data_IF_416900085482
#
_entry.id   IF_416900085482
#
_cell.length_a   1.000
_cell.length_b   1.000
_cell.length_c   1.000
_cell.angle_alpha   90.00
_cell.angle_beta   90.00
_cell.angle_gamma   90.00
#
_symmetry.space_group_name_H-M   'P 1'
#
loop_
_entity.id
_entity.type
_entity.pdbx_description
1 polymer ?
#
# COMPACT_ATOMS: atom_id res chain seq x y z
N UNK A 1 3.53 15.26 -3.58
CA UNK A 1 3.63 14.84 -5.33
C UNK A 1 3.92 16.07 -5.70
N UNK A 2 2.41 17.05 -6.20
CA UNK A 2 2.57 17.96 -5.98
C UNK A 2 3.93 19.01 -5.38
N UNK A 3 3.64 19.22 -4.35
CA UNK A 3 4.90 19.93 -3.73
C UNK A 3 5.93 20.00 -4.56
N UNK A 4 6.54 18.62 -4.50
CA UNK A 4 7.69 17.95 -4.39
C UNK A 4 8.25 18.11 -6.59
N UNK A 5 7.45 18.04 -7.22
CA UNK A 5 7.20 18.09 -8.48
C UNK A 5 7.05 19.75 -8.85
N UNK A 6 6.47 20.66 -7.91
CA UNK A 6 7.11 22.33 -8.10
C UNK A 6 8.28 22.85 -7.62
N UNK A 7 8.97 22.24 -6.33
CA UNK A 7 10.69 21.97 -6.13
C UNK A 7 10.95 21.99 -7.13
N UNK A 8 10.83 20.88 -7.88
CA UNK A 8 11.76 20.35 -8.90
C UNK A 8 11.18 20.76 -10.43
N UNK A 9 10.59 22.33 -10.36
CA UNK A 9 9.90 22.56 -11.78
C UNK A 9 9.62 21.96 -13.14
N UNK A 10 9.04 20.75 -12.82
CA UNK A 10 8.25 19.65 -13.43
C UNK A 10 6.74 19.19 -13.35
N UNK A 11 6.12 18.76 -13.90
CA UNK A 11 4.87 18.23 -13.81
C UNK A 11 5.00 17.18 -12.35
N UNK A 12 3.39 17.02 -12.03
CA UNK A 12 3.53 15.91 -11.03
C UNK A 12 3.26 14.33 -11.56
N UNK A 13 3.08 14.60 -12.98
CA UNK A 13 3.10 13.10 -13.58
C UNK A 13 4.75 12.87 -14.46
N UNK A 14 5.06 14.12 -14.53
CA UNK A 14 7.04 14.00 -14.87
C UNK A 14 8.12 13.63 -13.72
N UNK A 15 7.62 14.12 -12.82
CA UNK A 15 7.57 14.02 -11.32
C UNK A 15 8.04 12.22 -10.90
N UNK A 16 6.82 11.84 -11.14
CA UNK A 16 6.02 10.41 -10.39
C UNK A 16 7.08 9.38 -11.90
N UNK A 17 6.65 9.63 -13.33
CA UNK A 17 7.49 9.22 -13.89
C UNK A 17 9.04 8.56 -14.07
N UNK A 18 10.28 9.87 -13.77
CA UNK A 18 11.15 9.84 -13.12
C UNK A 18 11.41 8.86 -11.75
N UNK A 19 10.94 8.84 -10.78
CA UNK A 19 10.77 8.03 -9.73
C UNK A 19 10.31 6.60 -9.86
N UNK A 20 9.73 6.60 -11.02
CA UNK A 20 9.40 4.96 -10.93
C UNK A 20 10.54 4.20 -11.91
N UNK A 21 10.75 5.11 -13.07
CA UNK A 21 11.93 5.10 -14.15
C UNK A 21 13.23 4.18 -13.21
N UNK A 22 13.87 4.75 -12.19
CA UNK A 22 14.59 4.83 -11.26
C UNK A 22 14.17 3.45 -10.15
N UNK A 23 13.21 3.12 -10.01
CA UNK A 23 12.96 1.94 -9.55
C UNK A 23 12.91 1.17 -10.15
N UNK A 24 12.39 0.74 -11.19
CA UNK A 24 12.81 -0.04 -12.58
C UNK A 24 14.05 -0.09 -12.82
N UNK A 25 14.98 0.79 -12.92
CA UNK A 25 16.05 0.74 -13.14
C UNK A 25 17.02 0.02 -12.18
N UNK A 26 16.55 0.22 -10.70
CA UNK A 26 17.36 -0.43 -9.53
C UNK A 26 16.92 -2.38 -9.85
N UNK A 27 15.65 -2.49 -10.08
CA UNK A 27 15.47 -3.90 -10.27
C UNK A 27 15.67 -4.79 -11.46
N UNK A 28 16.26 -3.95 -12.37
CA UNK A 28 16.75 -4.31 -13.41
C UNK A 28 18.25 -4.48 -12.84
N UNK A 29 18.50 -3.96 -12.14
CA UNK A 29 20.25 -3.71 -11.75
C UNK A 29 20.68 -5.40 -10.83
N UNK A 30 19.42 -5.33 -10.04
CA UNK A 30 19.44 -5.68 -9.31
C UNK A 30 19.09 -7.79 -10.03
N UNK A 31 18.58 -7.57 -11.35
CA UNK A 31 18.93 -8.75 -12.26
C UNK A 31 17.29 -9.54 -11.53
N UNK A 32 16.17 -8.48 -11.01
CA UNK A 32 14.78 -8.99 -10.85
C UNK A 32 13.99 -9.31 -11.87
N UNK A 33 13.06 -10.63 -12.09
CA UNK A 33 12.51 -10.95 -13.30
C UNK A 33 11.26 -10.88 -12.75
N UNK A 34 10.14 -9.76 -13.18
CA UNK A 34 9.24 -9.44 -13.44
C UNK A 34 8.19 -9.49 -14.64
N UNK A 35 6.94 -10.28 -14.87
CA UNK A 35 6.15 -10.35 -16.05
C UNK A 35 5.44 -9.14 -16.19
N UNK A 36 5.13 -8.33 -15.41
CA UNK A 36 4.28 -6.89 -15.41
C UNK A 36 5.14 -5.90 -14.33
N UNK A 37 5.00 -4.73 -14.97
CA UNK A 37 5.80 -3.92 -14.11
C UNK A 37 4.40 -2.31 -14.43
N UNK A 38 2.95 -2.28 -13.33
CA UNK A 38 2.67 -1.52 -13.44
C UNK A 38 2.76 -0.16 -12.84
N UNK A 39 2.08 0.44 -12.98
CA UNK A 39 1.84 1.92 -13.09
C UNK A 39 0.33 2.52 -12.91
N UNK A 40 0.23 3.45 -11.49
CA UNK A 40 -1.11 3.48 -11.04
C UNK A 40 -1.51 4.70 -12.02
N UNK A 41 -0.73 5.08 -12.77
CA UNK A 41 -0.99 6.60 -13.57
C UNK A 41 -1.27 5.48 -15.06
N UNK A 42 -1.61 4.05 -15.20
CA UNK A 42 -2.02 3.71 -16.36
C UNK A 42 -3.35 4.12 -16.91
N UNK A 43 -3.42 4.50 -18.06
CA UNK A 43 -4.91 5.07 -18.13
C UNK A 43 -5.98 3.59 -17.83
N UNK A 44 -5.77 2.97 -17.91
CA UNK A 44 -6.50 1.62 -18.29
C UNK A 44 -6.95 1.19 -16.60
N UNK A 45 -5.98 1.44 -15.72
CA UNK A 45 -5.99 1.20 -14.24
C UNK A 45 -6.95 2.33 -13.93
N UNK A 46 -6.28 3.27 -14.02
CA UNK A 46 -7.32 4.96 -13.69
C UNK A 46 -8.89 5.03 -13.88
N UNK A 47 -9.70 3.77 -15.31
CA UNK A 47 -10.33 3.92 -15.49
C UNK A 47 -11.28 2.93 -15.10
N UNK A 48 -10.29 2.06 -14.35
CA UNK A 48 -10.98 0.90 -13.97
C UNK A 48 -11.30 1.19 -12.25
N UNK A 49 -10.46 1.85 -11.66
CA UNK A 49 -10.55 2.57 -10.69
C UNK A 49 -12.22 3.29 -10.50
N UNK A 50 -11.88 4.18 -11.42
CA UNK A 50 -13.44 4.97 -11.80
C UNK A 50 -14.73 4.14 -11.66
N UNK A 51 -14.40 3.01 -11.98
CA UNK A 51 -15.53 2.65 -12.61
C UNK A 51 -16.09 1.40 -10.93
N UNK A 52 -14.67 0.96 -10.49
CA UNK A 52 -15.11 0.36 -8.98
C UNK A 52 -15.45 1.28 -8.05
N UNK A 53 -14.88 2.86 -8.14
CA UNK A 53 -15.84 3.89 -7.06
C UNK A 53 -16.90 3.70 -6.99
N UNK A 54 -16.91 4.07 -8.47
CA UNK A 54 -18.62 3.88 -9.01
C UNK A 54 -19.64 3.09 -8.87
N UNK A 55 -19.38 1.58 -8.41
CA UNK A 55 -19.98 -0.04 -8.27
C UNK A 55 -19.85 0.04 -7.05
N UNK A 56 -18.67 0.22 -5.92
CA UNK A 56 -19.03 0.71 -4.89
C UNK A 56 -20.17 1.49 -4.03
N UNK A 57 -19.84 3.08 -4.73
CA UNK A 57 -21.15 3.35 -4.37
C UNK A 57 -22.55 3.02 -4.75
N UNK A 58 -22.88 2.97 -5.63
CA UNK A 58 -24.01 2.32 -6.02
C UNK A 58 -24.65 1.74 -5.42
N UNK A 59 -23.94 0.51 -4.84
CA UNK A 59 -24.65 -0.94 -3.94
C UNK A 59 -24.41 -0.22 -2.20
N UNK A 60 -24.31 0.88 -2.25
CA UNK A 60 -24.28 1.61 -1.28
C UNK A 60 -23.10 1.31 0.02
N UNK A 61 -21.93 0.81 -0.15
CA UNK A 61 -20.67 -0.11 0.44
C UNK A 61 -20.37 1.48 0.59
N UNK A 62 -20.10 2.79 -0.36
CA UNK A 62 -19.46 3.61 -0.16
C UNK A 62 -20.54 4.87 0.08
N UNK A 63 -20.41 5.96 0.66
CA UNK A 63 -21.15 6.89 1.08
C UNK A 63 -20.74 8.25 1.40
N UNK A 64 -21.74 9.35 1.02
CA UNK A 64 -21.17 10.74 1.30
C UNK A 64 -21.21 11.74 2.83
N UNK A 65 -19.77 12.00 3.48
CA UNK A 65 -20.02 12.31 4.52
C UNK A 65 -19.02 13.85 5.00
N UNK A 66 -19.01 14.06 6.14
CA UNK A 66 -17.77 14.52 6.59
C UNK A 66 -16.91 14.36 7.26
N UNK A 67 -15.59 14.46 7.18
CA UNK A 67 -14.27 13.92 8.44
C UNK A 67 -14.16 15.40 9.18
N UNK A 68 -14.10 14.94 10.23
CA UNK A 68 -13.30 15.99 11.01
C UNK A 68 -12.13 15.15 12.01
N UNK A 69 -10.99 15.36 11.69
CA UNK A 69 -10.12 14.85 12.75
C UNK A 69 -8.79 14.98 12.57
N UNK A 70 -7.92 14.47 13.40
CA UNK A 70 -6.57 14.73 13.18
C UNK A 70 -5.81 14.22 12.22
N UNK A 71 -5.42 14.89 10.75
CA UNK A 71 -4.42 14.53 9.42
C UNK A 71 -3.02 14.20 9.72
N UNK A 72 -2.65 13.15 9.41
CA UNK A 72 -1.14 13.28 9.22
C UNK A 72 -0.67 12.69 7.51
N UNK A 73 -0.31 14.14 7.30
CA UNK A 73 0.15 14.05 5.56
C UNK A 73 1.43 13.16 5.53
N UNK A 74 2.18 13.19 6.23
CA UNK A 74 2.93 11.81 5.51
C UNK A 74 2.78 10.69 5.57
N UNK A 75 1.55 10.17 6.31
CA UNK A 75 1.33 8.57 6.58
C UNK A 75 -0.25 8.87 5.75
N UNK A 76 -0.52 9.59 4.94
CA UNK A 76 -2.13 9.91 4.43
C UNK A 76 -3.18 9.79 5.08
N UNK A 77 -3.11 9.46 6.39
CA UNK A 77 -3.98 8.96 7.13
C UNK A 77 -5.13 9.94 8.58
N UNK A 78 -6.08 9.85 8.67
CA UNK A 78 -6.78 9.99 9.76
C UNK A 78 -6.85 9.56 10.90
N UNK A 79 -6.87 10.13 11.61
CA UNK A 79 -6.66 9.70 13.37
C UNK A 79 -7.75 10.71 13.76
N UNK A 80 -8.22 9.65 15.33
CA UNK A 80 -9.11 10.50 16.06
C UNK A 80 -8.14 11.49 17.26
N UNK A 81 -8.38 12.24 18.00
CA UNK A 81 -7.63 12.66 18.74
C UNK A 81 -7.41 11.55 19.89
N UNK A 82 -8.27 10.65 20.06
CA UNK A 82 -8.10 10.08 21.23
C UNK A 82 -6.90 8.27 20.44
N UNK A 83 -6.46 8.43 19.07
CA UNK A 83 -5.40 7.73 18.34
C UNK A 83 -4.47 8.04 18.12
N UNK A 84 -3.94 9.39 19.00
CA UNK A 84 -2.86 10.06 18.90
C UNK A 84 -1.75 9.54 20.12
N UNK A 85 -0.61 9.53 19.51
CA UNK A 85 -0.07 9.51 20.74
C UNK A 85 1.42 10.85 21.05
N UNK A 86 0.77 11.30 22.12
CA UNK A 86 1.44 12.60 22.76
C UNK A 86 0.92 13.65 21.69
N UNK A 87 0.07 13.58 21.15
CA UNK A 87 -0.56 14.51 20.07
C UNK A 87 -0.10 14.37 18.86
N UNK A 88 0.59 13.45 18.30
CA UNK A 88 1.63 13.07 17.36
C UNK A 88 0.84 11.48 16.61
N UNK A 89 1.08 11.35 15.35
CA UNK A 89 0.86 10.12 14.44
C UNK A 89 1.08 8.81 15.04
N UNK A 90 0.68 7.94 15.36
CA UNK A 90 0.46 6.54 16.03
C UNK A 90 1.54 5.56 15.01
N UNK A 91 1.77 6.07 14.02
CA UNK A 91 2.31 5.06 12.47
C UNK A 91 3.62 6.38 12.68
N UNK A 92 4.23 7.26 12.08
CA UNK A 92 4.71 7.87 12.08
C UNK A 92 5.64 8.87 13.26
N UNK A 93 5.08 9.13 14.10
CA UNK A 93 5.86 10.03 15.28
C UNK A 93 5.22 11.43 14.71
N UNK A 94 4.77 11.70 13.70
CA UNK A 94 5.06 13.22 12.99
C UNK A 94 3.61 14.02 13.55
N UNK A 95 3.46 15.59 14.05
CA UNK A 95 2.43 16.12 14.33
C UNK A 95 1.56 15.96 13.14
N UNK A 96 0.33 15.91 13.84
CA UNK A 96 -1.46 16.09 13.36
C UNK A 96 -1.81 17.00 13.06
N UNK A 97 -2.63 17.59 11.59
CA UNK A 97 -3.33 18.72 12.11
C UNK A 97 -4.73 18.32 11.91
N UNK A 98 -5.38 19.46 12.78
CA UNK A 98 -6.97 19.56 12.51
C UNK A 98 -7.63 19.67 11.19
N UNK A 99 -7.80 18.67 10.35
CA UNK A 99 -8.65 18.49 8.92
C UNK A 99 -10.21 18.44 9.24
N UNK A 100 -11.22 19.16 8.47
CA UNK A 100 -12.41 18.87 8.12
C UNK A 100 -12.63 19.30 6.60
N UNK A 101 -13.13 18.20 6.28
CA UNK A 101 -13.38 18.09 4.75
C UNK A 101 -14.56 17.23 4.09
N UNK A 102 -15.46 17.49 3.26
CA UNK A 102 -16.25 16.71 2.80
C UNK A 102 -15.95 15.43 1.81
N UNK A 103 -15.60 14.53 2.32
CA UNK A 103 -15.27 13.09 1.74
C UNK A 103 -16.82 11.90 1.88
N UNK A 104 -15.73 10.98 0.55
CA UNK A 104 -17.06 9.63 0.57
C UNK A 104 -15.95 8.96 1.45
N UNK A 105 -16.78 7.69 2.00
CA UNK A 105 -16.71 6.76 3.29
C UNK A 105 -16.97 5.42 2.71
N UNK A 106 -15.61 4.19 2.55
CA UNK A 106 -16.11 3.06 2.71
C UNK A 106 -16.24 2.04 3.88
N UNK A 107 -17.23 1.32 3.92
CA UNK A 107 -18.43 1.08 5.41
C UNK A 107 -17.33 -0.28 5.30
N UNK A 108 -16.22 0.04 5.65
CA UNK A 108 -14.90 -1.05 6.59
C UNK A 108 -15.95 -2.16 7.70
N UNK A 109 -17.18 -1.73 8.53
CA UNK A 109 -17.37 -2.06 9.27
C UNK A 109 -18.35 -3.61 8.98
N UNK A 110 -19.27 -3.24 7.85
CA UNK A 110 -20.11 -4.17 7.27
C UNK A 110 -19.10 -5.37 7.27
N UNK A 111 -17.76 -5.32 6.86
CA UNK A 111 -17.19 -6.56 6.41
C UNK A 111 -16.19 -6.94 7.04
N UNK A 112 -15.70 -6.46 8.33
CA UNK A 112 -15.45 -7.36 9.38
C UNK A 112 -15.52 -8.42 9.69
N UNK A 113 -16.67 -8.40 10.28
CA UNK A 113 -16.79 -10.03 10.80
C UNK A 113 -16.73 -11.27 9.47
N UNK A 114 -17.05 -11.08 8.34
CA UNK A 114 -16.90 -11.91 7.31
C UNK A 114 -15.20 -12.36 7.38
N UNK A 115 -14.37 -10.82 7.17
CA UNK A 115 -13.19 -11.08 6.84
C UNK A 115 -12.56 -11.69 8.49
N UNK A 116 -12.86 -11.10 9.62
CA UNK A 116 -12.34 -12.12 11.02
C UNK A 116 -12.82 -13.92 10.41
N UNK A 117 -14.26 -13.98 10.28
CA UNK A 117 -13.98 -15.65 9.98
C UNK A 117 -13.41 -15.77 8.38
N UNK A 118 -12.94 -15.87 8.10
CA UNK A 118 -11.93 -15.51 7.07
C UNK A 118 -10.70 -16.48 7.47
N UNK A 119 -10.17 -15.02 8.10
CA UNK A 119 -8.45 -15.45 9.09
C UNK A 119 -8.61 -16.22 9.66
N UNK A 120 -9.57 -16.77 10.70
CA UNK A 120 -9.52 -17.63 11.33
C UNK A 120 -9.65 -19.66 10.25
N UNK A 121 -10.27 -19.43 9.72
CA UNK A 121 -10.57 -20.11 9.03
C UNK A 121 -9.61 -20.62 7.67
N UNK A 122 -9.03 -19.59 7.57
CA UNK A 122 -7.72 -19.80 6.72
C UNK A 122 -6.30 -19.18 7.42
N UNK A 123 -5.76 -20.41 8.45
CA UNK A 123 -4.36 -19.79 9.23
C UNK A 123 -3.26 -19.48 8.73
N UNK A 124 -3.18 -19.74 7.50
CA UNK A 124 -1.92 -19.60 6.25
C UNK A 124 -1.99 -17.99 5.70
N UNK A 125 -3.23 -17.60 5.72
CA UNK A 125 -3.40 -16.30 5.17
C UNK A 125 -2.64 -15.09 5.54
N UNK A 126 -2.46 -15.08 6.80
CA UNK A 126 -1.39 -14.03 7.10
C UNK A 126 -0.18 -14.46 8.00
N UNK A 127 0.81 -14.11 7.33
CA UNK A 127 2.00 -14.29 7.70
C UNK A 127 3.15 -13.62 7.52
N UNK A 128 4.26 -13.74 8.46
CA UNK A 128 4.40 -14.51 9.82
C UNK A 128 2.89 -14.31 10.80
N UNK A 129 2.77 -15.16 11.87
CA UNK A 129 1.73 -15.21 12.55
C UNK A 129 1.67 -14.19 13.55
N UNK A 130 3.03 -13.15 13.93
CA UNK A 130 3.32 -12.03 14.48
C UNK A 130 2.65 -11.71 14.18
N UNK A 131 2.15 -10.84 12.42
CA UNK A 131 1.43 -10.25 12.03
C UNK A 131 0.12 -10.67 11.72
N UNK A 132 -0.41 -11.89 11.80
CA UNK A 132 -1.96 -12.11 11.83
C UNK A 132 -2.07 -11.80 13.46
N UNK A 133 -1.64 -11.82 14.13
CA UNK A 133 -2.30 -11.39 15.76
C UNK A 133 -2.37 -10.07 15.94
N UNK A 134 -0.68 -9.40 15.59
CA UNK A 134 -1.36 -7.77 15.42
C UNK A 134 -2.45 -7.14 14.92
N UNK A 135 -2.66 -7.67 13.36
CA UNK A 135 -4.02 -7.30 12.53
C UNK A 135 -5.04 -7.39 13.35
N UNK A 136 -5.37 -8.80 13.75
CA UNK A 136 -6.35 -9.64 14.64
C UNK A 136 -6.87 -8.77 16.06
N UNK A 137 -5.96 -8.59 16.78
CA UNK A 137 -5.89 -7.92 17.87
C UNK A 137 -5.86 -6.29 18.31
N UNK A 138 -5.28 -5.63 17.57
CA UNK A 138 -5.09 -3.82 17.12
C UNK A 138 -6.03 -3.06 16.54
N UNK A 139 -6.73 -4.16 15.06
CA UNK A 139 -7.70 -3.67 14.48
C UNK A 139 -8.52 -4.52 14.09
N UNK A 140 -9.00 -5.64 14.41
CA UNK A 140 -10.11 -6.20 13.74
C UNK A 140 -11.11 -6.76 14.93
N UNK A 141 -10.56 -6.82 15.89
CA UNK A 141 -11.30 -7.61 17.51
C UNK A 141 -11.86 -5.77 17.91
N UNK A 142 -11.52 -4.81 17.98
CA UNK A 142 -11.30 -3.74 18.35
C UNK A 142 -12.69 -3.08 17.29
N UNK A 143 -12.64 -3.65 16.54
CA UNK A 143 -13.93 -2.95 15.62
C UNK A 143 -13.56 -1.93 14.53
N UNK A 144 -13.54 -2.27 13.49
CA UNK A 144 -13.20 -1.03 12.50
C UNK A 144 -14.22 0.24 11.91
N UNK A 145 -13.61 0.73 12.14
CA UNK A 145 -14.32 2.42 11.71
C UNK A 145 -14.04 2.31 9.63
N UNK A 146 -15.54 2.92 9.20
CA UNK A 146 -15.55 3.51 8.02
C UNK A 146 -14.19 4.36 7.55
N UNK A 147 -13.75 3.58 6.35
CA UNK A 147 -12.35 4.34 5.41
C UNK A 147 -12.73 5.41 4.54
N UNK A 148 -12.08 6.19 4.67
CA UNK A 148 -11.74 7.53 4.11
C UNK A 148 -11.19 7.09 2.33
N UNK A 149 -12.16 6.93 1.57
CA UNK A 149 -11.70 6.89 0.21
C UNK A 149 -11.63 8.00 -1.05
N UNK A 150 -11.87 9.21 -0.53
CA UNK A 150 -11.93 10.26 -1.38
C UNK A 150 -10.95 11.36 -0.45
N UNK A 151 -10.74 12.25 -1.68
CA UNK A 151 -10.08 13.80 -0.79
C UNK A 151 -10.27 15.07 -1.67
N UNK A 152 -10.65 16.05 -1.42
CA UNK A 152 -10.46 16.83 -1.93
C UNK A 152 -9.46 18.36 -1.69
N UNK A 153 -8.32 18.35 -0.71
CA UNK A 153 -7.38 18.84 -0.38
C UNK A 153 -6.22 19.38 -1.65
N UNK A 154 -6.29 18.43 -2.54
CA UNK A 154 -5.36 18.08 -3.21
C UNK A 154 -6.00 17.73 -4.74
N UNK A 155 -5.36 17.68 -5.60
CA UNK A 155 -5.73 17.87 -7.36
C UNK A 155 -5.18 16.51 -8.09
N UNK A 156 -3.96 16.37 -7.30
CA UNK A 156 -3.35 15.29 -8.04
C UNK A 156 -3.94 13.93 -8.10
N UNK A 157 -4.60 12.69 -8.22
CA UNK A 157 -5.06 11.36 -7.89
C UNK A 157 -6.08 11.66 -9.78
N UNK A 158 -6.72 10.42 -9.28
CA UNK A 158 -7.51 9.69 -9.67
C UNK A 158 -9.02 10.54 -9.90
N UNK A 159 -9.53 11.67 -10.48
CA UNK A 159 -10.97 12.12 -9.96
C UNK A 159 -12.04 10.97 -10.03
N UNK A 160 -13.09 11.43 -9.14
CA UNK A 160 -14.22 10.95 -8.78
C UNK A 160 -15.00 11.12 -9.87
N UNK A 161 -15.32 9.90 -10.78
CA UNK A 161 -15.90 10.32 -12.04
C UNK A 161 -17.42 11.56 -12.10
N UNK A 162 -18.32 10.96 -10.84
CA UNK A 162 -19.68 11.40 -11.09
C UNK A 162 -19.26 12.38 -10.50
N UNK A 163 -18.43 12.68 -9.33
CA UNK A 163 -18.27 13.91 -8.61
C UNK A 163 -16.77 14.51 -8.48
N UNK A 164 -15.44 15.25 -9.53
CA UNK A 164 -14.53 15.45 -9.90
C UNK A 164 -13.80 16.52 -8.69
N UNK A 165 -14.75 17.03 -7.52
CA UNK A 165 -13.91 17.58 -6.57
C UNK A 165 -13.69 16.80 -6.35
N UNK A 166 -13.42 15.33 -6.15
CA UNK A 166 -12.84 14.40 -5.18
C UNK A 166 -11.94 13.86 -6.07
N UNK A 167 -10.59 13.00 -5.49
CA UNK A 167 -9.91 12.50 -6.08
C UNK A 167 -10.12 11.16 -5.36
N UNK A 168 -10.04 9.86 -5.95
CA UNK A 168 -9.87 8.91 -5.01
C UNK A 168 -8.67 9.02 -4.29
N UNK A 169 -8.63 8.09 -2.70
CA UNK A 169 -7.75 8.36 -1.91
C UNK A 169 -6.49 7.32 -2.09
N UNK A 170 -5.53 7.26 -1.72
CA UNK A 170 -4.17 6.22 -2.49
C UNK A 170 -4.46 4.84 -2.15
N UNK A 171 -5.15 4.57 -0.81
CA UNK A 171 -5.55 2.95 -0.86
C UNK A 171 -6.30 2.04 -1.55
N UNK A 172 -8.00 3.02 -2.24
CA UNK A 172 -8.36 2.34 -3.11
C UNK A 172 -7.72 2.24 -4.77
N UNK A 173 -7.21 3.17 -4.68
CA UNK A 173 -6.79 3.03 -5.95
C UNK A 173 -4.95 2.06 -5.83
N UNK A 174 -4.45 2.59 -5.07
CA UNK A 174 -3.05 1.48 -5.01
C UNK A 174 -3.46 0.14 -4.72
N UNK A 175 -4.30 -0.30 -4.30
CA UNK A 175 -4.47 -1.69 -3.75
C UNK A 175 -5.69 -2.40 -4.96
N UNK A 176 -6.41 -2.17 -6.03
CA UNK A 176 -6.91 -2.36 -7.01
C UNK A 176 -5.80 -2.56 -8.01
N UNK A 177 -4.12 -2.07 -7.85
CA UNK A 177 -3.69 -2.29 -9.22
C UNK A 177 -2.93 -3.52 -9.02
N UNK A 178 -3.69 -4.43 -8.30
CA UNK A 178 -2.99 -6.43 -8.48
C UNK A 178 -4.34 -6.62 -9.44
N UNK A 179 -5.25 -6.24 -9.24
CA UNK A 179 -6.30 -7.08 -10.38
C UNK A 179 -6.39 -6.25 -11.42
N UNK A 180 -6.56 -4.69 -11.74
CA UNK A 180 -6.17 -4.19 -13.19
C UNK A 180 -5.26 -4.08 -13.96
N UNK A 181 -3.56 -4.51 -13.10
CA UNK A 181 -2.65 -4.72 -13.76
C UNK A 181 -2.70 -5.95 -14.84
N UNK A 182 -3.52 -6.97 -14.28
CA UNK A 182 -4.09 -8.21 -14.92
C UNK A 182 -5.07 -8.41 -15.76
N UNK A 183 -5.85 -7.25 -16.03
CA UNK A 183 -6.45 -7.15 -17.07
C UNK A 183 -8.36 -7.35 -16.44
N UNK A 184 -8.46 -6.59 -15.00
CA UNK A 184 -9.93 -7.07 -14.80
C UNK A 184 -10.87 -5.87 -15.05
N UNK A 185 -11.66 -5.84 -15.48
CA UNK A 185 -13.03 -5.17 -15.84
C UNK A 185 -14.23 -5.17 -14.82
N UNK A 186 -13.91 -4.37 -14.34
CA UNK A 186 -15.48 -3.59 -13.88
C UNK A 186 -16.98 -4.51 -14.16
N UNK A 187 -17.30 -4.12 -15.35
CA UNK A 187 -17.96 -4.43 -16.44
C UNK A 187 -18.55 -5.80 -16.45
N UNK A 188 -17.41 -6.75 -16.10
CA UNK A 188 -17.27 -7.96 -16.35
C UNK A 188 -16.13 -8.84 -17.53
N UNK A 189 -15.84 -8.23 -18.26
CA UNK A 189 -15.64 -8.33 -19.65
C UNK A 189 -13.76 -8.55 -19.15
N UNK A 190 -12.85 -9.01 -17.99
CA UNK A 190 -11.48 -9.19 -17.71
C UNK A 190 -11.25 -10.01 -18.61
N UNK A 191 -9.56 -9.88 -18.60
CA UNK A 191 -8.76 -10.73 -19.61
C UNK A 191 -8.55 -12.03 -19.37
N UNK A 192 -8.09 -13.21 -20.12
CA UNK A 192 -7.51 -14.23 -19.61
C UNK A 192 -6.71 -14.45 -19.15
N UNK A 193 -5.47 -13.55 -18.66
CA UNK A 193 -4.75 -13.07 -17.80
C UNK A 193 -5.25 -12.79 -16.66
N UNK A 194 -6.37 -12.44 -15.84
CA UNK A 194 -7.07 -11.86 -14.78
C UNK A 194 -7.70 -13.20 -14.71
N UNK A 195 -8.71 -14.21 -15.44
CA UNK A 195 -8.88 -15.58 -15.19
C UNK A 195 -7.95 -16.18 -14.77
N UNK A 196 -6.70 -16.47 -15.55
CA UNK A 196 -5.81 -17.51 -15.08
C UNK A 196 -5.19 -17.27 -13.58
N UNK A 197 -5.03 -16.16 -13.77
CA UNK A 197 -3.90 -15.57 -12.82
C UNK A 197 -4.38 -15.06 -11.57
N UNK A 198 -5.60 -14.64 -11.28
CA UNK A 198 -6.32 -14.04 -10.08
C UNK A 198 -7.22 -15.48 -9.32
N UNK A 199 -7.14 -15.87 -7.96
CA UNK A 199 -6.70 -14.98 -7.30
C UNK A 199 -4.98 -15.25 -6.87
N UNK A 200 -4.45 -14.34 -6.40
CA UNK A 200 -2.99 -14.03 -6.37
C UNK A 200 -2.73 -14.78 -5.35
N UNK A 201 -1.55 -16.06 -5.60
CA UNK A 201 -1.50 -17.36 -5.00
C UNK A 201 -0.23 -16.63 -3.32
N UNK A 202 -0.08 -15.26 -3.73
CA UNK A 202 0.80 -14.91 -2.68
C UNK A 202 1.37 -13.35 -2.85
N UNK A 203 0.99 -12.00 -2.04
CA UNK A 203 1.47 -10.62 -2.14
C UNK A 203 2.78 -10.61 -0.87
N UNK A 204 3.51 -10.40 -1.51
CA UNK A 204 4.63 -10.33 -0.31
C UNK A 204 5.22 -8.70 -0.38
N UNK A 205 4.83 -8.01 0.60
CA UNK A 205 4.43 -6.95 0.99
C UNK A 205 6.06 -6.37 2.21
N UNK A 206 6.19 -4.99 2.30
CA UNK A 206 6.59 -4.66 3.08
C UNK A 206 5.83 -4.73 4.83
N UNK A 207 6.28 -5.20 6.20
CA UNK A 207 5.72 -5.32 7.01
C UNK A 207 4.56 -3.52 7.69
N UNK A 208 5.08 -2.50 7.27
CA UNK A 208 5.14 -1.31 7.50
C UNK A 208 3.33 -1.14 6.75
N UNK A 209 2.83 -1.95 5.48
CA UNK A 209 1.54 -2.10 4.96
C UNK A 209 1.15 -2.90 4.78
N UNK A 210 1.53 -3.72 5.84
CA UNK A 210 0.48 -5.30 5.86
C UNK A 210 -1.02 -4.84 6.23
N UNK A 211 -1.55 -3.94 7.04
CA UNK A 211 -2.53 -3.55 7.48
C UNK A 211 -3.65 -2.88 6.61
N UNK A 212 -2.97 -2.70 5.27
CA UNK A 212 -3.63 -2.78 4.27
C UNK A 212 -3.91 -3.80 2.92
N UNK A 213 -3.22 -4.19 2.81
CA UNK A 213 -3.12 -5.25 2.28
C UNK A 213 -3.72 -6.90 2.83
N UNK A 214 -3.88 -6.99 4.37
CA UNK A 214 -5.15 -7.85 5.32
C UNK A 214 -5.95 -7.50 5.58
N UNK A 215 -6.80 -6.04 5.78
CA UNK A 215 -7.95 -5.48 6.01
C UNK A 215 -8.21 -5.05 4.86
N UNK A 216 -8.02 -3.92 4.50
CA UNK A 216 -8.83 -2.93 3.48
C UNK A 216 -8.47 -3.74 1.95
N UNK A 217 -7.22 -4.55 1.64
CA UNK A 217 -7.66 -4.80 0.28
C UNK A 217 -8.59 -6.30 0.17
N UNK A 218 -8.74 -7.33 1.19
CA UNK A 218 -9.38 -7.88 1.52
C UNK A 218 -11.47 -7.68 1.29
N UNK A 219 -11.45 -6.82 1.92
CA UNK A 219 -12.68 -6.40 2.24
C UNK A 219 -12.75 -5.75 1.32
N UNK A 220 -12.07 -5.01 0.53
CA UNK A 220 -12.28 -4.64 -0.88
C UNK A 220 -12.63 -5.62 -2.39
N UNK A 221 -11.83 -6.30 -2.16
CA UNK A 221 -12.31 -7.58 -2.76
C UNK A 221 -13.99 -8.46 -2.59
N UNK A 222 -14.24 -8.48 -0.88
CA UNK A 222 -15.23 -8.60 -0.48
C UNK A 222 -16.25 -7.78 -1.34
N UNK A 223 -16.18 -6.86 -1.49
CA UNK A 223 -17.29 -5.69 -2.03
C UNK A 223 -17.32 -6.12 -3.01
N UNK A 224 -16.43 -6.74 -3.90
CA UNK A 224 -16.53 -6.84 -5.11
C UNK A 224 -16.78 -8.16 -5.47
N UNK A 225 -17.02 -8.87 -4.61
CA UNK A 225 -17.50 -10.65 -5.26
C UNK A 225 -16.12 -10.86 -5.87
N UNK A 226 -14.88 -10.39 -5.14
CA UNK A 226 -13.71 -11.39 -5.92
C UNK A 226 -13.35 -12.38 -4.61
N UNK A 227 -12.44 -13.21 -5.44
CA UNK A 227 -11.68 -14.46 -4.33
C UNK A 227 -10.75 -13.87 -3.66
N UNK A 228 -10.25 -14.09 -2.43
CA UNK A 228 -9.07 -13.28 -1.83
C UNK A 228 -7.79 -14.03 -2.63
N UNK A 229 -6.62 -12.75 -2.18
CA UNK A 229 -5.16 -13.94 -2.85
C UNK A 229 -5.07 -14.77 -1.94
N UNK A 230 -4.38 -16.41 -1.92
CA UNK A 230 -3.90 -17.27 -0.87
C UNK A 230 -3.36 -16.65 0.14
N UNK A 231 -2.39 -15.82 0.23
CA UNK A 231 -1.42 -15.44 1.27
C UNK A 231 -1.37 -14.53 1.17
N UNK A 232 -0.88 -12.96 2.59
CA UNK A 232 -0.29 -12.48 2.40
C UNK A 232 1.09 -12.41 3.56
N UNK A 233 2.12 -12.22 2.44
CA UNK A 233 3.62 -11.97 3.57
C UNK A 233 4.09 -10.61 4.35
N UNK A 234 4.11 -10.51 5.29
CA UNK A 234 4.76 -9.03 5.86
C UNK A 234 6.22 -9.31 6.04
N UNK A 235 7.28 -8.99 4.82
CA UNK A 235 8.42 -8.94 5.43
C UNK A 235 9.05 -8.19 6.11
N UNK A 236 9.94 -8.47 7.30
CA UNK A 236 10.49 -7.31 7.88
C UNK A 236 11.70 -6.04 7.10
N UNK A 237 11.36 -4.96 8.13
CA UNK A 237 12.95 -3.94 7.32
C UNK A 237 14.19 -4.60 7.57
N UNK A 238 14.84 -3.99 6.46
CA UNK A 238 16.21 -3.75 6.44
C UNK A 238 16.81 -2.58 7.36
N UNK A 239 17.67 -2.72 8.40
CA UNK A 239 17.84 -1.83 9.15
C UNK A 239 19.68 -1.43 8.94
N UNK A 240 19.95 -0.14 9.56
CA UNK A 240 21.28 0.09 9.22
C UNK A 240 21.40 0.51 10.54
N UNK A 241 22.97 -0.21 11.47
CA UNK A 241 23.12 -0.07 12.62
C UNK A 241 21.85 -0.22 13.70
N UNK A 242 21.07 0.79 14.36
CA UNK A 242 19.71 0.56 15.74
C UNK A 242 18.92 1.16 15.01
N UNK A 243 18.70 1.42 13.80
CA UNK A 243 17.82 2.16 13.25
C UNK A 243 17.50 2.20 11.51
N UNK A 244 15.85 2.49 11.46
CA UNK A 244 15.21 2.72 9.82
C UNK A 244 16.57 3.38 9.02
N UNK A 245 16.40 3.06 7.83
CA UNK A 245 16.86 3.98 6.61
C UNK A 245 16.66 4.77 6.99
N UNK A 246 17.14 6.19 6.41
CA UNK A 246 16.64 7.32 5.91
C UNK A 246 17.28 8.52 5.55
N UNK A 247 16.88 8.86 4.12
CA UNK A 247 17.56 9.99 3.47
C UNK A 247 18.13 10.91 4.52
N UNK A 248 17.64 11.54 5.13
CA UNK A 248 17.40 13.08 6.54
C UNK A 248 18.40 12.26 7.06
N UNK A 249 18.67 11.25 7.99
CA UNK A 249 19.65 10.87 8.79
C UNK A 249 21.21 10.54 7.98
N UNK A 250 21.04 10.48 6.88
CA UNK A 250 22.51 9.93 5.72
C UNK A 250 22.68 8.54 5.75
N UNK A 251 21.53 7.62 6.39
CA UNK A 251 22.43 6.52 6.71
C UNK A 251 21.77 5.50 5.35
N UNK A 252 21.98 5.23 4.49
CA UNK A 252 20.69 4.96 3.91
C UNK A 252 22.05 4.25 2.51
N UNK A 253 21.89 2.87 2.60
CA UNK A 253 22.90 2.19 1.61
C UNK A 253 21.83 1.68 0.70
N UNK A 254 23.11 1.89 -0.69
CA UNK A 254 21.85 2.25 -2.01
C UNK A 254 22.41 0.90 -2.62
N UNK A 255 21.72 0.52 -2.99
CA UNK A 255 21.93 -0.84 -3.92
C UNK A 255 22.68 -0.58 -5.02
N UNK A 256 22.46 0.12 -6.17
CA UNK A 256 24.06 0.29 -6.71
C UNK A 256 25.37 0.14 -6.10
N UNK A 257 25.55 0.90 -4.66
CA UNK A 257 27.10 0.75 -4.11
C UNK A 257 27.21 -0.41 -3.65
N UNK A 258 26.18 -1.19 -3.49
CA UNK A 258 26.46 -2.67 -3.14
C UNK A 258 26.88 -3.20 -4.22
N UNK A 259 25.97 -3.43 -5.35
CA UNK A 259 26.54 -4.47 -6.62
C UNK A 259 27.75 -3.90 -7.55
N UNK A 260 28.24 -1.97 -7.09
CA UNK A 260 29.72 -2.14 -7.81
C UNK A 260 30.50 -2.93 -7.25
N UNK A 261 30.34 -3.00 -5.46
CA UNK A 261 31.80 -3.23 -4.86
C UNK A 261 31.60 -4.95 -5.11
N UNK A 262 30.38 -5.09 -4.24
CA UNK A 262 30.06 -6.85 -4.59
C UNK A 262 29.73 -7.37 -5.50
N UNK A 263 29.84 -7.30 -6.33
CA UNK A 263 28.09 -8.05 -7.47
C UNK A 263 27.01 -8.24 -7.61
N UNK A 264 26.23 -8.73 -8.43
CA UNK A 264 24.14 -8.71 -7.94
C UNK A 264 24.52 -10.27 -7.29
N UNK A 265 25.20 -11.07 -7.51
CA UNK A 265 25.14 -12.17 -7.51
C UNK A 265 25.49 -12.57 -5.73
N UNK A 266 26.37 -11.91 -5.29
CA UNK A 266 26.77 -11.98 -3.71
C UNK A 266 25.48 -10.82 -3.19
N UNK A 267 25.24 -9.71 -3.33
CA UNK A 267 23.67 -8.62 -2.56
C UNK A 267 22.93 -9.50 -2.79
N UNK A 268 22.48 -9.93 -3.91
CA UNK A 268 21.15 -10.98 -3.65
C UNK A 268 21.36 -12.73 -2.75
N UNK A 269 22.39 -12.94 -2.87
CA UNK A 269 22.86 -14.17 -1.73
C UNK A 269 22.53 -13.51 -0.34
N UNK A 270 23.57 -12.55 -0.34
CA UNK A 270 23.10 -11.90 1.26
C UNK A 270 21.65 -11.56 1.57
N UNK A 271 21.24 -10.77 0.90
CA UNK A 271 19.23 -10.90 1.29
C UNK A 271 18.54 -11.81 1.58
N UNK A 272 18.80 -12.84 1.20
CA UNK A 272 18.03 -13.93 1.32
C UNK A 272 18.85 -14.90 2.23
N UNK A 273 19.91 -14.61 2.73
CA UNK A 273 20.77 -15.76 3.66
C UNK A 273 21.00 -14.80 5.33
N UNK A 274 20.72 -13.66 4.94
CA UNK A 274 21.30 -13.07 6.54
C UNK A 274 19.90 -12.25 6.55
N UNK A 275 18.83 -12.22 6.04
CA UNK A 275 17.86 -11.22 6.31
C UNK A 275 16.84 -12.44 6.76
N UNK A 276 16.22 -12.35 8.43
CA UNK A 276 15.27 -13.18 8.68
C UNK A 276 14.05 -12.71 8.24
N UNK A 277 13.09 -13.74 7.84
CA UNK A 277 11.72 -14.02 7.31
C UNK A 277 10.84 -13.21 8.06
N UNK A 278 11.14 -13.31 9.38
CA UNK A 278 10.05 -12.30 10.64
C UNK A 278 10.38 -11.44 11.28
N UNK A 279 11.98 -11.25 11.65
CA UNK A 279 12.69 -10.32 12.42
C UNK A 279 13.19 -9.30 11.44
N UNK A 280 13.38 -7.46 12.17
CA UNK A 280 14.02 -6.91 11.39
C UNK A 280 15.86 -7.39 11.24
N UNK A 281 16.22 -7.40 9.84
CA UNK A 281 17.72 -7.44 9.34
C UNK A 281 18.46 -6.14 9.64
N UNK A 282 19.48 -6.56 10.18
CA UNK A 282 20.86 -5.32 10.06
C UNK A 282 21.46 -6.21 8.83
N UNK A 283 21.74 -4.78 7.82
CA UNK A 283 22.89 -4.54 6.84
C UNK A 283 23.94 -3.66 7.83
N UNK A 284 25.03 -4.12 7.27
CA UNK A 284 26.48 -3.29 7.40
C UNK A 284 26.96 -4.11 6.53
N UNK A 285 28.75 -2.77 6.15
CA UNK A 285 29.31 -3.32 5.16
C UNK A 285 30.48 -4.58 5.82
N UNK A 286 30.94 -4.33 6.82
CA UNK A 286 31.94 -5.38 7.85
C UNK A 286 30.62 -6.96 7.14
N UNK A 287 29.47 -7.03 7.75
CA UNK A 287 28.78 -8.14 7.56
C UNK A 287 28.74 -8.63 6.21
N UNK A 288 28.68 -7.57 5.57
CA UNK A 288 28.58 -8.04 3.64
C UNK A 288 29.99 -8.72 3.02
N UNK A 289 31.40 -8.07 4.04
CA UNK A 289 32.75 -9.04 3.44
C UNK A 289 32.98 -10.05 4.34
N UNK A 290 32.21 -10.59 5.83
CA UNK A 290 32.22 -12.14 6.25
C UNK A 290 31.73 -13.17 5.51
#
# INVERSE_FOLDING_TARGET
IELKAEEAGITPKEFVDNVSGEIKRIWDLMNTSYDKFIRTTDADHEKQVQKIFKKLYDQGDIYKGHYEGMYCTPCESFFTESQLVDGKCPDCGRPCTPAKEEAYFFKMSKYAPRLIKYINEHPKFIQPVSRKNEMMNNFLLPGLQDLCVSRTSFSWGIPVDFDPKHVTYVWLDALTNYITGIGYDCDGNSSELFNKNWPADLHLIGKDIIRFHTIYWPIFLMALDLPLPKQVFGHPWLLQGDGKMSKSKGNVIYADDLVDFFGVDAVRYFVLHEMPFENDGVITWELMVE
#
